data_IF_142265908410
#
_entry.id   IF_142265908410
#
_cell.length_a   1.000
_cell.length_b   1.000
_cell.length_c   1.000
_cell.angle_alpha   90.00
_cell.angle_beta   90.00
_cell.angle_gamma   90.00
#
_symmetry.space_group_name_H-M   'P 1'
#
loop_
_entity.id
_entity.type
_entity.pdbx_description
1 polymer ?
#
# COMPACT_ATOMS: atom_id res chain seq x y z
N UNK A 1 -12.95 0.24 -16.40
CA UNK A 1 -12.64 1.81 -15.72
C UNK A 1 -12.01 1.24 -14.45
N UNK A 2 -11.25 1.38 -13.68
CA UNK A 2 -10.49 1.10 -12.27
C UNK A 2 -11.08 2.33 -11.70
N UNK A 3 -12.57 1.49 -10.85
CA UNK A 3 -13.28 2.12 -9.65
C UNK A 3 -12.57 3.00 -8.91
N UNK A 4 -13.28 4.14 -8.85
CA UNK A 4 -12.56 5.14 -7.92
C UNK A 4 -12.31 4.24 -5.98
N UNK A 5 -11.53 4.08 -5.41
CA UNK A 5 -11.41 3.61 -4.38
C UNK A 5 -12.44 4.36 -3.03
N UNK A 6 -13.27 4.06 -2.52
CA UNK A 6 -14.08 3.80 -1.42
C UNK A 6 -13.08 4.87 0.07
N UNK A 7 -13.30 6.46 0.02
CA UNK A 7 -12.52 6.85 1.22
C UNK A 7 -12.90 7.04 1.91
N UNK A 8 -12.47 7.01 3.35
CA UNK A 8 -13.24 7.33 4.85
C UNK A 8 -12.35 8.19 5.48
N UNK A 9 -12.89 9.36 5.94
CA UNK A 9 -11.46 9.89 6.97
C UNK A 9 -11.33 9.79 8.25
N UNK A 10 -10.66 9.30 8.97
CA UNK A 10 -10.21 8.42 10.47
C UNK A 10 -9.13 9.45 10.89
N UNK A 11 -9.66 10.48 12.23
CA UNK A 11 -8.88 10.86 12.56
C UNK A 11 -8.27 10.69 13.82
N UNK A 12 -8.11 9.07 14.25
CA UNK A 12 -7.45 8.51 14.67
C UNK A 12 -5.78 7.69 14.28
N UNK A 13 -5.80 7.99 12.88
CA UNK A 13 -4.35 7.43 12.20
C UNK A 13 -3.64 8.29 13.00
N UNK A 14 -2.60 7.47 12.73
CA UNK A 14 -1.22 7.89 13.41
C UNK A 14 -0.28 7.98 11.98
N UNK A 15 -1.03 7.56 10.77
CA UNK A 15 -0.35 7.71 9.31
C UNK A 15 -1.10 8.34 8.79
N UNK A 16 -0.94 9.07 7.34
CA UNK A 16 -1.31 10.35 6.73
C UNK A 16 -2.25 9.01 5.98
N UNK A 17 -2.06 7.93 5.21
CA UNK A 17 -3.30 6.81 4.62
C UNK A 17 -3.13 4.96 4.91
N UNK A 18 -3.91 4.70 4.80
CA UNK A 18 -3.86 3.61 5.63
C UNK A 18 -5.38 2.41 4.05
N UNK A 19 -3.97 1.50 3.78
CA UNK A 19 -5.43 1.00 2.85
C UNK A 19 -5.91 -0.62 3.93
N UNK A 20 -7.16 -0.59 3.74
CA UNK A 20 -7.74 -1.73 4.40
C UNK A 20 -8.79 -2.15 3.40
N UNK A 21 -8.46 -3.30 2.90
CA UNK A 21 -9.80 -3.79 1.71
C UNK A 21 -11.42 -3.57 2.52
N UNK A 22 -12.68 -2.96 1.72
CA UNK A 22 -12.45 -2.46 0.30
C UNK A 22 -12.28 -0.82 0.40
N UNK A 23 -11.26 -0.37 1.79
CA UNK A 23 -11.28 1.24 1.61
C UNK A 23 -10.41 1.83 1.82
N UNK A 24 -9.92 3.18 1.39
CA UNK A 24 -8.50 3.94 1.94
C UNK A 24 -9.20 4.56 3.33
N UNK A 25 -8.55 4.90 4.60
CA UNK A 25 -8.11 5.52 5.22
C UNK A 25 -7.16 6.33 5.03
N UNK A 26 -8.23 8.03 5.20
CA UNK A 26 -7.01 9.29 5.65
C UNK A 26 -7.33 9.81 6.58
N UNK A 27 -6.26 10.26 7.45
CA UNK A 27 -6.02 10.87 8.44
C UNK A 27 -7.23 12.30 8.81
N UNK A 28 -7.44 12.88 7.52
CA UNK A 28 -7.59 14.18 7.00
C UNK A 28 -8.51 14.33 6.19
N UNK A 29 -9.41 15.50 5.75
CA UNK A 29 -9.56 15.93 4.33
C UNK A 29 -8.95 16.35 3.19
N UNK A 30 -8.22 16.99 3.56
CA UNK A 30 -6.93 17.67 3.16
C UNK A 30 -5.83 16.30 2.36
N UNK A 31 -5.64 15.44 3.00
CA UNK A 31 -5.00 14.47 2.09
C UNK A 31 -6.02 13.72 1.01
N UNK A 32 -7.58 13.58 1.26
CA UNK A 32 -8.42 13.30 -0.17
C UNK A 32 -7.55 14.11 -1.13
N UNK A 33 -6.98 15.27 -1.44
CA UNK A 33 -6.54 15.80 -2.60
C UNK A 33 -5.10 15.67 -2.89
N UNK A 34 -4.90 14.40 -1.82
CA UNK A 34 -3.13 14.07 -2.54
C UNK A 34 -3.30 12.94 -3.10
N UNK A 35 -2.86 13.08 -4.22
CA UNK A 35 -3.16 12.22 -5.58
C UNK A 35 -2.04 11.08 -5.43
N UNK A 36 -1.12 11.43 -4.91
CA UNK A 36 -0.24 10.40 -4.75
C UNK A 36 -0.43 9.29 -3.94
N UNK A 37 -0.81 10.29 -2.34
CA UNK A 37 -0.98 9.13 -1.33
C UNK A 37 -1.79 8.23 -1.96
N UNK A 38 -3.05 8.70 -2.11
CA UNK A 38 -4.53 7.70 -2.71
C UNK A 38 -4.18 6.93 -3.64
N UNK A 39 -3.10 7.30 -4.80
CA UNK A 39 -2.46 6.16 -5.34
C UNK A 39 -1.73 5.05 -4.81
N UNK A 40 -1.01 5.53 -3.72
CA UNK A 40 -0.12 4.65 -2.86
C UNK A 40 -0.79 3.50 -2.47
N UNK A 41 -1.71 3.69 -1.85
CA UNK A 41 -2.88 2.93 -0.92
C UNK A 41 -4.37 2.48 -2.10
N UNK A 42 -4.38 3.12 -2.89
CA UNK A 42 -5.22 2.23 -4.49
C UNK A 42 -4.14 1.20 -4.55
N UNK A 43 -2.80 1.17 -4.82
CA UNK A 43 -1.94 0.37 -5.05
C UNK A 43 -1.65 -0.80 -4.35
N UNK A 44 -1.70 -0.58 -2.81
CA UNK A 44 -2.36 -1.90 -1.72
C UNK A 44 -3.73 -2.24 -1.94
N UNK A 45 -4.65 -1.54 -1.77
CA UNK A 45 -5.84 -2.31 -2.54
C UNK A 45 -5.88 -3.27 -3.31
N UNK A 46 -4.84 -2.95 -4.58
CA UNK A 46 -5.06 -4.12 -5.67
C UNK A 46 -4.21 -5.24 -5.16
N UNK A 47 -3.54 -4.83 -4.26
CA UNK A 47 -2.42 -6.27 -4.20
C UNK A 47 -2.81 -6.92 -3.07
N UNK A 48 -3.87 -6.50 -1.62
CA UNK A 48 -4.80 -7.25 -1.11
C UNK A 48 -5.52 -7.63 -2.17
N UNK A 49 -6.42 -7.34 -3.11
CA UNK A 49 -7.70 -7.73 -3.81
C UNK A 49 -6.49 -8.88 -5.07
N UNK A 50 -5.56 -8.94 -5.05
CA UNK A 50 -4.91 -9.90 -6.10
C UNK A 50 -4.28 -11.37 -5.00
N UNK A 51 -4.16 -10.84 -3.61
CA UNK A 51 -3.83 -12.26 -3.08
C UNK A 51 -4.51 -12.23 -1.76
N UNK A 52 -6.10 -12.35 -2.15
CA UNK A 52 -7.33 -13.10 -1.49
C UNK A 52 -7.55 -12.11 -0.23
N UNK A 53 -6.97 -11.03 0.08
CA UNK A 53 -7.10 -9.93 1.63
C UNK A 53 -6.05 -10.73 2.45
N UNK A 54 -6.51 -11.90 3.13
CA UNK A 54 -6.26 -12.75 4.26
C UNK A 54 -4.26 -12.92 3.86
N UNK A 55 -4.12 -14.09 3.20
CA UNK A 55 -3.01 -14.03 2.64
C UNK A 55 -2.24 -12.66 2.59
N UNK A 56 -2.82 -11.91 1.46
CA UNK A 56 -2.18 -10.28 1.93
C UNK A 56 -1.22 -10.12 2.96
N UNK A 57 -1.89 -9.92 4.24
CA UNK A 57 -1.61 -9.47 5.36
C UNK A 57 -0.65 -10.16 6.38
N UNK A 58 -0.78 -11.89 5.76
CA UNK A 58 0.39 -12.38 6.10
C UNK A 58 1.48 -12.71 5.45
N UNK A 59 1.58 -12.44 4.44
CA UNK A 59 2.84 -12.18 3.35
C UNK A 59 3.41 -10.64 3.89
N UNK A 60 2.52 -9.71 4.14
CA UNK A 60 3.35 -8.72 3.86
C UNK A 60 4.26 -8.34 5.67
N UNK A 61 3.24 -9.26 6.48
CA UNK A 61 4.23 -9.72 8.18
C UNK A 61 4.96 -10.09 7.81
N UNK A 62 5.12 -11.17 7.11
CA UNK A 62 6.16 -12.15 6.96
C UNK A 62 7.60 -11.25 6.35
N UNK A 63 7.22 -11.07 5.57
CA UNK A 63 8.28 -9.62 5.06
C UNK A 63 8.88 -8.79 5.72
N UNK A 64 8.04 -7.80 6.60
CA UNK A 64 8.10 -6.88 7.23
C UNK A 64 9.09 -7.45 8.82
N UNK A 65 8.90 -9.11 9.24
CA UNK A 65 9.87 -9.83 10.22
C UNK A 65 10.71 -9.92 9.73
N UNK A 66 11.38 -10.66 8.51
CA UNK A 66 12.12 -11.09 7.72
C UNK A 66 13.38 -9.60 8.03
N UNK A 67 12.78 -8.75 6.95
CA UNK A 67 13.26 -7.27 7.05
C UNK A 67 13.97 -6.85 8.61
N UNK A 68 12.58 -7.11 9.57
CA UNK A 68 13.23 -6.40 10.76
C UNK A 68 14.49 -7.11 11.34
N UNK A 69 14.50 -8.34 11.33
CA UNK A 69 15.60 -9.17 11.36
C UNK A 69 17.01 -9.04 10.78
N UNK A 70 17.15 -8.62 9.32
CA UNK A 70 18.40 -8.27 8.01
C UNK A 70 18.51 -7.04 8.91
N UNK A 71 17.47 -5.55 9.25
CA UNK A 71 18.00 -4.23 9.07
C UNK A 71 18.07 -3.98 10.34
N UNK A 72 17.56 -4.25 11.62
CA UNK A 72 17.65 -4.03 13.04
C UNK A 72 16.85 -2.54 13.42
N UNK A 73 16.10 -2.64 12.17
CA UNK A 73 15.36 -0.95 12.33
C UNK A 73 14.30 -1.17 11.60
N UNK A 74 13.05 -0.26 12.40
CA UNK A 74 11.20 -0.61 11.90
C UNK A 74 11.37 0.44 10.65
N UNK A 75 11.65 1.51 10.65
CA UNK A 75 11.67 2.50 9.68
C UNK A 75 12.23 1.65 7.82
N UNK A 76 13.64 1.04 8.59
CA UNK A 76 14.25 0.40 7.15
C UNK A 76 13.52 -0.92 7.11
N UNK A 77 13.17 -1.66 7.57
CA UNK A 77 12.22 -2.60 7.14
C UNK A 77 11.12 -2.54 6.51
N UNK A 78 10.65 -1.64 7.44
CA UNK A 78 9.01 -1.06 6.26
C UNK A 78 9.29 -0.73 5.18
N UNK A 79 9.98 0.02 4.46
CA UNK A 79 10.11 0.67 3.63
C UNK A 79 10.94 -0.71 2.39
N UNK A 80 11.74 -1.45 3.01
CA UNK A 80 12.05 -2.58 2.19
C UNK A 80 10.85 -3.65 1.79
N UNK A 81 9.86 -3.65 2.40
CA UNK A 81 9.09 -4.80 2.13
C UNK A 81 8.29 -4.59 0.77
N UNK A 82 8.21 -6.01 0.09
CA UNK A 82 8.37 -5.85 -1.27
C UNK A 82 7.02 -5.04 -1.76
N UNK A 83 5.82 -5.44 -1.04
CA UNK A 83 4.75 -4.28 -1.69
C UNK A 83 4.61 -2.58 -1.45
N UNK A 84 5.53 -2.43 -0.25
CA UNK A 84 5.75 -0.83 -0.14
C UNK A 84 6.70 -0.48 -1.12
N UNK A 85 7.87 -1.26 -1.29
CA UNK A 85 8.61 -0.84 -2.63
C UNK A 85 7.87 -0.61 -3.95
N UNK A 86 6.77 -1.56 -4.09
CA UNK A 86 6.21 -1.41 -5.50
C UNK A 86 5.48 -0.12 -5.57
N UNK A 87 4.82 0.17 -3.93
CA UNK A 87 3.67 1.43 -3.92
C UNK A 87 4.38 2.50 -4.00
N UNK A 88 5.62 3.02 -3.14
CA UNK A 88 6.15 3.89 -3.56
C UNK A 88 7.39 4.06 -5.03
N UNK A 89 7.73 3.28 -5.61
CA UNK A 89 7.93 2.84 -7.05
C UNK A 89 7.47 3.71 -8.12
N UNK A 90 5.73 3.42 -7.53
CA UNK A 90 5.06 3.29 -8.65
C UNK A 90 3.76 4.56 -8.33
N UNK A 91 3.60 5.39 -6.43
CA UNK A 91 2.76 6.12 -6.45
C UNK A 91 2.92 7.28 -7.42
N UNK A 92 3.68 7.91 -8.21
CA UNK A 92 3.94 9.19 -8.53
C UNK A 92 4.04 8.84 -10.27
N UNK A 93 2.88 7.62 -10.89
CA UNK A 93 2.48 7.05 -12.17
C UNK A 93 1.04 7.04 -12.09
N UNK A 94 0.60 8.06 -12.57
CA UNK A 94 -0.89 8.38 -12.93
C UNK A 94 -1.50 7.18 -13.50
N UNK A 95 -0.84 6.57 -14.62
CA UNK A 95 -1.38 5.32 -15.24
C UNK A 95 -1.24 3.90 -14.19
N UNK A 96 -0.42 3.72 -13.48
CA UNK A 96 -0.06 2.37 -12.76
C UNK A 96 -0.87 1.53 -12.55
N UNK A 97 -2.03 2.11 -11.90
CA UNK A 97 -3.15 1.55 -11.52
C UNK A 97 -4.32 0.94 -12.80
N UNK A 98 -3.92 1.17 -14.21
CA UNK A 98 -4.71 0.32 -15.31
C UNK A 98 -3.53 -0.52 -15.61
N UNK A 99 -2.38 -0.60 -15.51
CA UNK A 99 -0.88 -0.98 -15.83
C UNK A 99 -0.64 -1.99 -15.36
N UNK A 100 -0.92 -2.00 -13.72
CA UNK A 100 -0.30 -2.74 -13.18
C UNK A 100 -0.51 -4.17 -13.56
N UNK A 101 1.09 -5.04 -13.70
CA UNK A 101 0.02 -6.49 -14.12
C UNK A 101 0.29 -7.39 -12.79
N UNK A 102 -0.33 -8.50 -12.64
CA UNK A 102 -0.72 -9.40 -11.81
C UNK A 102 0.66 -10.10 -11.21
N UNK A 103 0.88 -10.12 -9.73
CA UNK A 103 2.40 -10.38 -9.30
C UNK A 103 3.70 -9.41 -9.57
N UNK A 104 3.37 -8.47 -9.89
CA UNK A 104 4.29 -6.63 -9.89
C UNK A 104 4.93 -6.80 -8.66
N UNK A 105 4.78 -7.05 -7.48
CA UNK A 105 5.50 -7.10 -6.34
C UNK A 105 6.50 -7.71 -6.60
N UNK A 106 6.88 -9.36 -7.04
CA UNK A 106 7.69 -10.27 -7.24
C UNK A 106 8.79 -9.16 -7.43
N UNK A 107 8.90 -8.26 -8.20
CA UNK A 107 9.70 -7.71 -8.96
C UNK A 107 10.85 -6.72 -7.78
N UNK A 108 9.88 -6.37 -6.64
CA UNK A 108 10.50 -5.78 -5.52
C UNK A 108 10.64 -6.52 -4.25
N UNK A 109 11.31 -8.28 -4.54
CA UNK A 109 11.69 -9.36 -3.27
C UNK A 109 13.29 -8.72 -3.39
#
# INVERSE_FOLDING_TARGET
MVNKPIVLVARFLKVDGMALFPVILVRSKELLKDDVLIRHESIHLLQEAELLVVPFYLLYAFNYLVNLIRFKNHHKAYLNICFEREAYANEANKGYLQQRKWWAWVKYL
#
